data_IF_873469390669
#
_entry.id   IF_873469390669
#
_cell.length_a   1.000
_cell.length_b   1.000
_cell.length_c   1.000
_cell.angle_alpha   90.00
_cell.angle_beta   90.00
_cell.angle_gamma   90.00
#
_symmetry.space_group_name_H-M   'P 1'
#
loop_
_entity.id
_entity.type
_entity.pdbx_description
1 polymer ?
#
# COMPACT_ATOMS: atom_id res chain seq x y z
N UNK A 1 10.66 -22.39 14.13
CA UNK A 1 9.69 -22.62 13.35
C UNK A 1 10.22 -22.32 11.96
N UNK A 2 9.92 -22.97 10.98
CA UNK A 2 9.91 -22.95 9.67
C UNK A 2 10.43 -21.73 9.13
N UNK A 3 12.05 -21.42 8.83
CA UNK A 3 11.97 -19.78 8.76
C UNK A 3 11.48 -19.25 6.99
N UNK A 4 11.06 -18.64 7.17
CA UNK A 4 10.41 -18.22 6.39
C UNK A 4 11.71 -17.16 4.82
N UNK A 5 11.84 -17.37 3.96
CA UNK A 5 13.04 -16.92 3.14
C UNK A 5 13.51 -15.62 3.01
N UNK A 6 14.72 -15.42 3.82
CA UNK A 6 14.97 -13.47 3.38
C UNK A 6 14.85 -13.34 2.54
N UNK A 7 15.05 -13.74 1.43
CA UNK A 7 14.98 -13.40 -0.38
C UNK A 7 14.16 -13.32 -0.77
N UNK A 8 13.75 -12.13 -1.68
CA UNK A 8 13.17 -11.92 -2.63
C UNK A 8 13.50 -12.24 -4.08
N UNK A 9 12.43 -13.29 -4.36
CA UNK A 9 13.08 -13.75 -5.73
C UNK A 9 12.45 -12.44 -7.10
N UNK A 10 13.14 -12.79 -7.96
CA UNK A 10 13.21 -11.59 -9.45
C UNK A 10 11.55 -11.56 -9.37
N UNK A 11 10.45 -12.57 -9.30
CA UNK A 11 9.34 -12.71 -9.51
C UNK A 11 8.65 -11.44 -8.34
N UNK A 12 8.92 -11.81 -7.26
CA UNK A 12 8.65 -10.85 -5.74
C UNK A 12 9.07 -9.50 -5.78
N UNK A 13 10.42 -9.16 -6.36
CA UNK A 13 10.91 -7.70 -6.64
C UNK A 13 9.57 -6.88 -7.80
N UNK A 14 9.97 -7.92 -9.04
CA UNK A 14 8.72 -7.37 -9.86
C UNK A 14 7.49 -7.13 -9.29
N UNK A 15 7.10 -7.74 -8.91
CA UNK A 15 5.61 -7.47 -8.59
C UNK A 15 5.45 -6.47 -7.48
N UNK A 16 6.24 -6.22 -6.74
CA UNK A 16 6.25 -5.12 -5.67
C UNK A 16 6.74 -3.70 -5.95
N UNK A 17 7.41 -4.13 -6.89
CA UNK A 17 7.63 -2.17 -7.97
C UNK A 17 6.25 -2.09 -8.42
N UNK A 18 5.67 -3.11 -9.63
CA UNK A 18 4.75 -2.67 -10.30
C UNK A 18 3.43 -2.29 -9.53
N UNK A 19 3.24 -2.77 -8.35
CA UNK A 19 2.58 -2.78 -7.37
C UNK A 19 2.53 -0.91 -6.63
N UNK A 20 4.01 -0.85 -6.47
CA UNK A 20 3.87 0.76 -5.73
C UNK A 20 4.02 1.87 -7.21
N UNK A 21 4.46 1.67 -8.47
CA UNK A 21 3.76 2.17 -9.77
C UNK A 21 2.80 2.45 -9.83
N UNK A 22 1.79 1.34 -9.78
CA UNK A 22 0.47 1.86 -9.93
C UNK A 22 -0.29 2.14 -8.67
N UNK A 23 0.13 2.17 -7.88
CA UNK A 23 -0.28 2.96 -6.11
C UNK A 23 -0.23 4.50 -6.76
N UNK A 24 1.47 4.85 -7.09
CA UNK A 24 1.55 6.32 -7.98
C UNK A 24 0.81 6.83 -9.01
N UNK A 25 0.44 6.22 -9.39
CA UNK A 25 -0.43 6.24 -10.77
C UNK A 25 -2.01 7.08 -10.86
N UNK A 26 -2.68 6.37 -9.34
CA UNK A 26 -3.79 6.74 -8.48
C UNK A 26 -3.88 7.82 -7.82
N UNK A 27 -4.42 9.77 -8.64
CA UNK A 27 -3.68 11.14 -7.92
C UNK A 27 -4.75 11.14 -7.01
N UNK A 28 -4.53 10.25 -5.40
CA UNK A 28 -5.28 11.11 -4.34
C UNK A 28 -4.97 12.10 -3.98
N UNK A 29 -5.17 12.99 -4.48
CA UNK A 29 -4.99 14.52 -4.11
C UNK A 29 -6.35 14.56 -2.80
N UNK A 30 -5.57 15.03 -1.98
CA UNK A 30 -6.49 15.49 -0.42
C UNK A 30 -5.89 16.08 0.07
N UNK A 31 -6.21 17.39 0.55
CA UNK A 31 -5.31 18.55 1.01
C UNK A 31 -5.65 19.33 1.92
N UNK A 32 -7.58 19.18 2.16
CA UNK A 32 -7.96 19.68 3.18
C UNK A 32 -9.47 19.55 2.94
N UNK A 33 -10.33 19.56 4.16
CA UNK A 33 -11.70 18.68 4.52
C UNK A 33 -12.40 19.13 3.27
N UNK A 34 -12.27 20.01 2.79
CA UNK A 34 -12.89 20.55 1.34
C UNK A 34 -12.61 20.26 -0.34
N UNK A 35 -10.90 19.70 0.29
CA UNK A 35 -10.46 19.59 -1.32
C UNK A 35 -10.15 17.93 -1.18
N UNK A 36 -11.24 16.88 -1.51
CA UNK A 36 -10.96 15.99 -1.17
C UNK A 36 -10.90 14.90 -3.23
N UNK A 37 -10.03 14.93 -2.99
CA UNK A 37 -10.27 13.61 -4.16
C UNK A 37 -11.22 12.19 -3.74
N UNK A 38 -12.36 11.98 -3.96
CA UNK A 38 -13.03 11.02 -3.20
C UNK A 38 -13.02 9.74 -4.10
N UNK A 39 -13.36 9.59 -5.84
CA UNK A 39 -13.35 9.18 -6.85
C UNK A 39 -11.73 8.43 -6.60
N UNK A 40 -10.85 9.24 -6.92
CA UNK A 40 -9.30 8.74 -6.70
C UNK A 40 -9.24 7.70 -5.15
N UNK A 41 -9.68 8.35 -4.17
CA UNK A 41 -9.86 7.50 -2.79
C UNK A 41 -10.31 6.02 -2.55
N UNK A 42 -11.86 6.30 -3.56
CA UNK A 42 -12.14 4.43 -3.77
C UNK A 42 -11.12 3.72 -4.74
N UNK A 43 -10.91 4.61 -5.79
CA UNK A 43 -10.24 3.99 -7.00
C UNK A 43 -8.92 3.32 -6.16
N UNK A 44 -7.86 3.88 -5.20
CA UNK A 44 -6.99 3.58 -4.46
C UNK A 44 -7.29 2.20 -3.23
N UNK A 45 -8.82 2.09 -3.03
CA UNK A 45 -8.94 1.40 -2.13
C UNK A 45 -9.14 0.11 -3.23
N UNK A 46 -10.04 0.14 -4.45
CA UNK A 46 -9.65 -1.04 -5.28
C UNK A 46 -8.79 -1.75 -5.67
N UNK A 47 -8.00 -0.41 -6.00
CA UNK A 47 -6.47 -1.13 -6.40
C UNK A 47 -5.33 -2.20 -5.13
N UNK A 48 -5.76 -1.80 -3.90
CA UNK A 48 -5.40 -2.29 -2.77
C UNK A 48 -5.72 -3.77 -2.83
N UNK A 49 -6.84 -3.93 -3.10
CA UNK A 49 -7.74 -5.48 -2.94
C UNK A 49 -7.07 -6.40 -4.23
N UNK A 50 -6.81 -5.43 -4.98
CA UNK A 50 -6.67 -6.02 -6.60
C UNK A 50 -4.82 -6.28 -6.59
N UNK A 51 -4.46 -5.94 -5.79
CA UNK A 51 -2.87 -6.08 -5.78
C UNK A 51 -2.23 -6.85 -4.77
N UNK A 52 -3.18 -6.80 -3.41
CA UNK A 52 -2.79 -7.52 -2.19
C UNK A 52 -4.03 -8.20 -1.92
N UNK A 53 -4.58 -9.62 -2.78
CA UNK A 53 -5.66 -10.51 -2.71
C UNK A 53 -5.54 -11.62 -1.51
N UNK A 54 -4.37 -12.15 -1.28
CA UNK A 54 -4.31 -12.77 -0.27
C UNK A 54 -4.77 -12.12 1.31
N UNK A 55 -4.32 -10.97 1.54
CA UNK A 55 -4.90 -10.30 2.61
C UNK A 55 -6.16 -10.01 2.63
N UNK A 56 -6.71 -10.21 1.78
CA UNK A 56 -8.33 -9.42 1.37
C UNK A 56 -9.12 -10.79 1.75
N UNK A 57 -8.47 -11.81 1.15
CA UNK A 57 -9.39 -13.69 1.38
C UNK A 57 -8.75 -14.45 2.67
N UNK A 58 -8.02 -13.64 3.86
CA UNK A 58 -7.67 -14.62 4.89
C UNK A 58 -7.87 -14.45 5.57
N UNK A 59 -8.56 -16.05 6.73
CA UNK A 59 -10.04 -15.76 7.19
C UNK A 59 -9.79 -14.86 8.60
N UNK A 60 -8.46 -14.77 8.77
CA UNK A 60 -8.58 -14.29 10.46
C UNK A 60 -7.62 -12.76 10.22
N UNK A 61 -7.84 -12.42 9.28
CA UNK A 61 -7.81 -11.09 8.92
C UNK A 61 -9.19 -10.09 8.79
N UNK A 62 -9.48 -9.31 9.74
CA UNK A 62 -10.67 -8.62 9.55
C UNK A 62 -10.45 -7.69 8.68
N UNK A 63 -10.93 -6.75 7.79
CA UNK A 63 -10.99 -5.87 6.83
C UNK A 63 -12.51 -4.83 7.73
N UNK A 64 -12.06 -3.83 7.77
CA UNK A 64 -13.38 -2.59 7.98
C UNK A 64 -12.60 -1.15 7.17
N UNK A 65 -13.83 -0.62 6.77
CA UNK A 65 -13.41 0.71 6.20
C UNK A 65 -14.38 1.90 6.62
N UNK A 66 -13.50 2.43 7.34
CA UNK A 66 -13.94 3.58 8.82
C UNK A 66 -13.60 4.86 7.78
N UNK A 67 -14.71 5.72 8.26
CA UNK A 67 -15.12 6.90 7.26
C UNK A 67 -14.80 6.97 5.85
N UNK A 68 -15.30 6.14 4.80
CA UNK A 68 -15.48 5.58 3.58
C UNK A 68 -14.05 5.31 3.08
N UNK A 69 -13.07 6.00 3.17
CA UNK A 69 -11.89 5.94 2.66
C UNK A 69 -10.52 4.95 3.69
N UNK A 70 -10.79 5.24 5.22
CA UNK A 70 -9.61 4.35 6.06
C UNK A 70 -9.97 3.24 5.91
N UNK A 71 -8.73 2.15 5.36
CA UNK A 71 -8.97 0.91 5.48
C UNK A 71 -8.11 0.24 6.97
N UNK A 72 -9.00 -0.24 7.68
CA UNK A 72 -8.46 -1.04 8.66
C UNK A 72 -8.33 -2.69 8.99
N UNK A 73 -6.97 -2.79 9.08
CA UNK A 73 -6.74 -4.35 8.98
C UNK A 73 -6.52 -4.96 10.03
N UNK A 74 -7.31 -5.73 10.65
CA UNK A 74 -6.97 -6.48 12.39
C UNK A 74 -6.47 -7.92 12.27
N UNK A 75 -5.24 -8.26 12.17
CA UNK A 75 -4.20 -9.42 12.29
C UNK A 75 -4.56 -9.99 13.39
N UNK A 76 -5.46 -10.79 13.48
CA UNK A 76 -5.47 -11.87 14.65
C UNK A 76 -4.25 -12.45 15.12
N UNK A 77 -3.41 -12.15 15.94
CA UNK A 77 -2.13 -13.12 16.88
C UNK A 77 -2.51 -14.06 17.32
N UNK A 78 -1.44 -15.85 17.50
CA UNK A 78 -1.92 -16.41 18.02
C UNK A 78 -2.19 -16.60 19.66
N UNK A 79 -1.62 -15.17 20.19
CA UNK A 79 -1.46 -15.34 21.76
C UNK A 79 -2.66 -13.95 21.77
N UNK A 80 -3.87 -14.17 22.53
CA UNK A 80 -4.53 -12.62 22.39
C UNK A 80 -4.06 -11.57 23.85
N UNK A 81 -3.41 -12.52 24.77
CA UNK A 81 -2.89 -11.98 25.99
C UNK A 81 -1.78 -11.05 25.93
N UNK A 82 -1.16 -10.99 24.36
CA UNK A 82 -0.29 -9.89 24.41
C UNK A 82 -0.73 -8.38 23.78
N UNK A 83 0.00 -7.82 24.28
CA UNK A 83 -0.73 -6.13 23.45
C UNK A 83 -0.28 -5.77 22.07
N UNK A 84 -1.60 -5.43 21.13
CA UNK A 84 -0.97 -4.92 20.09
C UNK A 84 -0.16 -4.26 19.96
N UNK A 85 -0.04 -3.96 18.14
CA UNK A 85 0.73 -2.80 17.95
C UNK A 85 0.14 -2.26 16.69
N UNK A 86 0.16 -1.38 15.95
CA UNK A 86 -0.20 -0.67 14.77
C UNK A 86 0.60 -0.34 14.11
N UNK A 87 0.15 -0.49 12.45
CA UNK A 87 1.55 -0.04 11.78
C UNK A 87 0.11 1.29 10.59
N UNK A 88 0.99 1.94 10.82
CA UNK A 88 0.09 2.93 10.21
C UNK A 88 0.71 3.92 8.91
N UNK A 89 -0.26 4.49 7.97
CA UNK A 89 0.32 5.35 6.66
C UNK A 89 -1.01 5.58 6.34
N UNK A 90 -0.41 6.73 5.29
CA UNK A 90 -2.51 7.62 4.69
C UNK A 90 -1.71 7.68 2.98
N UNK A 91 -2.99 7.47 2.12
CA UNK A 91 -2.73 7.45 1.06
C UNK A 91 -3.01 8.76 0.39
N UNK A 92 -3.47 9.61 1.02
CA UNK A 92 -3.85 11.41 0.17
C UNK A 92 -2.43 11.90 -0.06
N UNK A 93 -1.95 12.57 -0.93
CA UNK A 93 -0.94 13.53 -1.50
C UNK A 93 -1.32 14.84 -1.55
N UNK A 94 -0.30 15.58 -1.37
CA UNK A 94 -0.78 17.02 -1.84
C UNK A 94 -0.58 16.97 -3.31
N UNK A 95 -0.90 18.08 -3.89
CA UNK A 95 -1.05 18.65 -4.97
C UNK A 95 0.28 18.65 -5.79
N UNK A 96 0.46 18.42 -6.95
CA UNK A 96 1.62 18.17 -8.01
C UNK A 96 1.02 18.54 -9.15
N UNK A 97 1.25 20.22 -9.31
CA UNK A 97 1.08 20.44 -10.77
C UNK A 97 1.89 20.11 -11.67
N UNK A 98 2.26 20.31 -12.83
CA UNK A 98 3.25 19.56 -13.88
C UNK A 98 4.62 20.52 -14.29
N UNK A 99 3.92 21.63 -13.83
CA UNK A 99 5.18 22.44 -13.48
C UNK A 99 6.75 22.14 -12.21
N UNK A 100 7.71 22.27 -12.90
CA UNK A 100 8.95 22.17 -12.19
C UNK A 100 8.92 20.77 -11.77
N UNK A 101 8.17 19.55 -12.91
CA UNK A 101 8.45 17.94 -12.74
C UNK A 101 9.18 18.26 -13.85
N UNK A 102 10.66 16.79 -13.84
CA UNK A 102 10.97 16.34 -14.79
C UNK A 102 9.81 15.37 -15.40
N UNK A 103 9.16 14.65 -14.97
CA UNK A 103 8.54 13.53 -15.37
C UNK A 103 6.64 13.82 -14.83
N UNK A 104 5.62 13.25 -15.52
CA UNK A 104 4.60 13.82 -14.82
C UNK A 104 3.94 12.90 -13.93
N UNK A 105 4.12 14.01 -12.70
CA UNK A 105 3.72 13.52 -11.33
C UNK A 105 3.22 12.47 -11.34
N UNK A 106 2.35 11.57 -11.45
CA UNK A 106 1.38 10.74 -10.99
C UNK A 106 2.02 9.41 -12.40
N UNK A 107 2.94 9.62 -12.94
CA UNK A 107 3.38 8.49 -13.95
C UNK A 107 3.93 7.26 -13.37
N UNK A 108 4.50 7.12 -12.15
CA UNK A 108 5.04 5.94 -11.47
C UNK A 108 6.16 5.64 -12.39
N UNK A 109 6.98 6.64 -13.11
CA UNK A 109 8.15 6.33 -14.02
C UNK A 109 9.33 5.46 -13.42
N UNK A 110 9.86 4.59 -13.91
CA UNK A 110 11.04 3.71 -13.43
C UNK A 110 12.35 4.66 -14.10
N UNK A 111 12.97 5.96 -14.09
CA UNK A 111 14.26 6.31 -14.32
C UNK A 111 15.59 6.70 -13.42
N UNK A 112 16.78 6.05 -14.06
CA UNK A 112 17.72 6.16 -13.50
C UNK A 112 18.09 4.89 -11.88
N UNK A 113 17.11 4.26 -11.70
CA UNK A 113 17.39 2.98 -10.81
C UNK A 113 16.25 3.84 -9.69
N UNK A 114 15.56 4.85 -10.26
CA UNK A 114 14.26 5.18 -9.15
C UNK A 114 13.24 5.62 -9.36
N UNK A 115 11.90 5.12 -8.65
CA UNK A 115 10.44 5.27 -9.11
C UNK A 115 10.02 7.01 -8.58
N UNK A 116 9.58 7.83 -9.60
CA UNK A 116 9.37 9.03 -10.28
C UNK A 116 8.00 9.56 -9.92
N UNK A 117 7.77 10.17 -8.52
CA UNK A 117 6.00 10.39 -8.36
C UNK A 117 5.75 11.07 -7.25
N UNK A 118 4.69 11.41 -7.47
CA UNK A 118 3.78 12.41 -6.05
C UNK A 118 3.31 10.92 -5.25
N UNK A 119 3.54 11.05 -3.82
CA UNK A 119 3.15 9.88 -3.12
C UNK A 119 4.28 8.89 -3.19
N UNK A 120 5.55 8.83 -4.00
CA UNK A 120 6.43 8.18 -3.92
C UNK A 120 7.20 7.51 -1.88
N UNK A 121 7.64 8.93 -2.00
CA UNK A 121 8.17 9.00 -0.29
C UNK A 121 7.28 9.41 1.06
N UNK A 122 6.00 10.23 0.44
CA UNK A 122 5.14 10.74 1.40
C UNK A 122 3.22 10.14 0.52
N UNK A 123 3.15 9.41 1.27
CA UNK A 123 3.11 8.00 1.74
C UNK A 123 3.07 6.85 1.67
N UNK A 124 2.62 6.66 0.47
CA UNK A 124 2.38 5.31 -0.05
C UNK A 124 3.52 3.89 -0.40
N UNK A 125 4.86 4.30 -0.12
CA UNK A 125 5.97 3.72 0.09
C UNK A 125 5.91 3.13 1.45
N UNK A 126 5.65 3.37 2.92
CA UNK A 126 5.58 2.97 3.44
C UNK A 126 4.38 2.05 3.55
N UNK A 127 2.81 2.86 2.91
CA UNK A 127 1.66 2.19 3.04
C UNK A 127 1.67 0.66 2.38
N UNK A 128 2.32 0.80 1.10
CA UNK A 128 2.61 -0.50 0.21
C UNK A 128 3.61 -1.48 0.46
N UNK A 129 4.82 -0.69 1.74
CA UNK A 129 5.73 -1.96 2.23
C UNK A 129 4.94 -2.52 3.24
N UNK A 130 4.22 -2.07 4.08
CA UNK A 130 3.69 -2.74 5.27
C UNK A 130 2.65 -3.82 4.52
N UNK A 131 2.23 -3.31 3.52
CA UNK A 131 1.00 -4.72 2.81
C UNK A 131 1.73 -5.74 1.69
N UNK A 132 2.96 -5.30 1.50
CA UNK A 132 4.04 -6.34 0.45
C UNK A 132 4.37 -6.94 1.75
N UNK A 133 4.64 -6.65 2.99
CA UNK A 133 5.05 -7.39 3.52
C UNK A 133 4.31 -8.35 4.25
N UNK A 134 2.91 -7.92 4.66
CA UNK A 134 2.05 -8.89 4.88
C UNK A 134 1.63 -10.17 4.10
N UNK A 135 1.61 -9.23 2.82
CA UNK A 135 0.88 -10.44 1.39
C UNK A 135 1.86 -11.25 1.39
N UNK A 136 3.20 -11.13 1.61
CA UNK A 136 4.35 -11.94 1.63
C UNK A 136 4.45 -13.17 1.70
N UNK A 137 4.32 -12.69 3.76
CA UNK A 137 4.62 -13.62 4.69
C UNK A 137 3.36 -15.01 4.57
N UNK A 138 1.84 -14.14 4.05
CA UNK A 138 0.52 -15.02 4.04
C UNK A 138 1.03 -15.73 2.64
N UNK A 139 1.70 -15.20 1.38
CA UNK A 139 1.72 -16.09 0.18
C UNK A 139 2.85 -17.61 0.60
N UNK A 140 3.53 -17.09 1.74
CA UNK A 140 4.39 -17.96 2.40
C UNK A 140 4.04 -18.76 3.43
N UNK A 141 2.71 -19.13 4.27
CA UNK A 141 2.09 -19.88 4.65
C UNK A 141 2.04 -19.67 6.04
N UNK A 142 3.00 -17.90 6.49
CA UNK A 142 2.69 -17.58 7.55
C UNK A 142 1.22 -17.50 8.54
N UNK A 143 1.20 -17.87 9.34
CA UNK A 143 0.19 -18.31 10.47
C UNK A 143 0.76 -17.27 11.78
N UNK A 144 -0.05 -15.93 11.92
CA UNK A 144 0.39 -15.63 13.27
C UNK A 144 -0.10 -16.28 14.72
#
# INVERSE_FOLDING_TARGET
APQIPSQFSPGERFAMKEALKGAIQIPTVSFSPENLNTTALAQFGEYLQTVFPTIFKTSFIQHEVIGEYSHLLTVRGSDPSLQPYMLMAHSDVVPAPEEGWEVPPFSGLERDGFIHGRGTVDNKNSLMAILQALELLLNRNYIP
#
